data_IF_969467901242
#
_entry.id   IF_969467901242
#
_cell.length_a   1.000
_cell.length_b   1.000
_cell.length_c   1.000
_cell.angle_alpha   90.00
_cell.angle_beta   90.00
_cell.angle_gamma   90.00
#
_symmetry.space_group_name_H-M   'P 1'
#
loop_
_entity.id
_entity.type
_entity.pdbx_description
1 polymer ?
#
# COMPACT_ATOMS: atom_id res chain seq x y z
N UNK A 1 -0.56 -28.66 -6.29
CA UNK A 1 -1.59 -28.06 -6.53
C UNK A 1 -2.85 -28.81 -5.94
N UNK A 2 -3.34 -27.76 -4.66
CA UNK A 2 -4.11 -27.80 -3.45
C UNK A 2 -5.79 -28.48 -4.18
N UNK A 3 -6.39 -29.46 -3.59
CA UNK A 3 -7.23 -30.08 -3.96
C UNK A 3 -8.57 -29.42 -3.80
N UNK A 4 -9.57 -29.75 -4.47
CA UNK A 4 -10.35 -28.80 -4.16
C UNK A 4 -11.40 -28.58 -2.66
N UNK A 5 -11.25 -29.96 -2.13
CA UNK A 5 -11.19 -29.59 -1.00
C UNK A 5 -10.41 -29.38 -0.19
N UNK A 6 -9.15 -28.77 0.00
CA UNK A 6 -8.33 -28.05 0.82
C UNK A 6 -8.34 -26.33 0.59
N UNK A 7 -9.01 -26.46 -0.60
CA UNK A 7 -9.88 -24.95 -1.06
C UNK A 7 -10.94 -24.60 -0.17
N UNK A 8 -11.97 -25.40 0.06
CA UNK A 8 -13.14 -25.61 0.69
C UNK A 8 -12.41 -25.36 2.36
N UNK A 9 -11.50 -26.42 3.22
CA UNK A 9 -11.54 -26.55 3.95
C UNK A 9 -11.05 -24.57 4.27
N UNK A 10 -10.18 -24.24 3.39
CA UNK A 10 -9.99 -22.92 3.86
C UNK A 10 -10.44 -21.48 3.78
N UNK A 11 -11.52 -21.69 3.00
CA UNK A 11 -12.72 -20.63 2.93
C UNK A 11 -13.20 -20.82 4.56
N UNK A 12 -13.93 -22.33 4.50
CA UNK A 12 -14.14 -22.12 5.87
C UNK A 12 -13.56 -21.91 7.14
N UNK A 13 -12.46 -22.10 7.41
CA UNK A 13 -11.19 -21.59 8.17
C UNK A 13 -11.60 -19.82 8.21
N UNK A 14 -11.74 -19.20 7.13
CA UNK A 14 -11.74 -17.87 7.03
C UNK A 14 -13.33 -17.80 7.33
N UNK A 15 -14.11 -17.88 7.37
CA UNK A 15 -15.21 -17.18 7.54
C UNK A 15 -15.46 -16.67 9.09
N UNK A 16 -15.47 -17.33 9.67
CA UNK A 16 -15.42 -16.84 11.24
C UNK A 16 -14.74 -15.26 11.10
N UNK A 17 -13.54 -15.11 10.28
CA UNK A 17 -12.88 -13.68 10.58
C UNK A 17 -13.30 -12.97 10.12
N UNK A 18 -14.28 -13.38 8.21
CA UNK A 18 -15.00 -12.21 7.59
C UNK A 18 -15.80 -11.85 8.10
N UNK A 19 -16.84 -12.94 9.07
CA UNK A 19 -18.12 -12.41 9.70
C UNK A 19 -17.81 -11.28 10.75
N UNK A 20 -16.38 -12.15 11.39
CA UNK A 20 -16.16 -10.68 12.49
C UNK A 20 -15.99 -9.39 12.02
N UNK A 21 -14.64 -9.23 10.75
CA UNK A 21 -14.41 -8.08 10.52
C UNK A 21 -15.28 -7.49 9.49
N UNK A 22 -16.68 -7.95 9.01
CA UNK A 22 -17.59 -7.68 8.28
C UNK A 22 -17.99 -5.90 8.47
N UNK A 23 -17.70 -4.81 7.64
CA UNK A 23 -18.11 -3.63 7.23
C UNK A 23 -17.49 -2.91 8.37
N UNK A 24 -16.20 -3.47 9.06
CA UNK A 24 -15.40 -3.36 9.93
C UNK A 24 -14.24 -2.25 9.41
N UNK A 25 -13.32 -0.85 9.77
CA UNK A 25 -12.62 -0.35 9.25
C UNK A 25 -10.95 -0.99 9.55
N UNK A 26 -9.96 -1.31 8.73
CA UNK A 26 -9.01 -1.83 9.34
C UNK A 26 -7.98 -0.87 7.71
N UNK A 27 -7.23 -0.52 8.89
CA UNK A 27 -6.04 0.63 8.55
C UNK A 27 -5.16 -0.44 8.53
N UNK A 28 -4.25 -0.68 7.06
CA UNK A 28 -3.25 -1.11 6.64
C UNK A 28 -1.83 -0.10 6.04
N UNK A 29 -0.88 -0.58 7.02
CA UNK A 29 0.22 0.19 6.62
C UNK A 29 0.89 -0.77 5.12
N UNK A 30 0.67 0.56 3.79
CA UNK A 30 1.67 0.25 2.90
C UNK A 30 3.10 0.41 2.87
N UNK A 31 4.19 -0.33 2.92
CA UNK A 31 5.33 0.22 2.48
C UNK A 31 6.50 -0.54 2.48
N UNK A 32 7.93 -0.25 2.89
CA UNK A 32 8.90 -1.20 2.56
C UNK A 32 9.02 -1.91 1.32
N UNK A 33 9.18 -3.34 1.25
CA UNK A 33 9.87 -4.22 0.14
C UNK A 33 8.43 -3.83 -0.78
N UNK A 34 7.07 -4.04 -0.42
CA UNK A 34 6.06 -3.60 -1.01
C UNK A 34 5.65 -2.83 -2.18
N UNK A 35 6.85 -1.42 -2.08
CA UNK A 35 6.11 -0.32 -2.88
C UNK A 35 7.78 -1.24 -3.68
N UNK A 36 8.45 -1.55 -3.94
CA UNK A 36 9.66 -1.33 -4.39
C UNK A 36 9.76 -3.11 -5.46
N UNK A 37 9.04 -3.86 -5.21
CA UNK A 37 8.58 -5.49 -6.19
C UNK A 37 7.00 -4.75 -6.42
N UNK A 38 7.52 -4.80 -7.64
CA UNK A 38 6.31 -5.03 -8.55
C UNK A 38 5.15 -6.54 -8.62
N UNK A 39 5.60 -7.62 -8.14
CA UNK A 39 5.08 -8.89 -8.27
C UNK A 39 4.21 -8.23 -6.72
N UNK A 40 5.03 -7.98 -5.87
CA UNK A 40 4.36 -7.43 -4.22
C UNK A 40 3.49 -6.56 -4.40
N UNK A 41 3.69 -5.27 -5.15
CA UNK A 41 2.47 -4.45 -6.01
C UNK A 41 1.21 -4.87 -6.27
N UNK A 42 1.07 -5.82 -7.14
CA UNK A 42 0.15 -6.37 -7.78
C UNK A 42 -0.89 -7.32 -6.63
N UNK A 43 -0.19 -8.26 -5.94
CA UNK A 43 -0.44 -9.22 -4.81
C UNK A 43 -1.25 -7.89 -3.44
N UNK A 44 -0.82 -7.09 -3.29
CA UNK A 44 -1.12 -6.16 -2.37
C UNK A 44 -2.45 -5.74 -2.35
N UNK A 45 -2.70 -5.14 -3.97
CA UNK A 45 -3.57 -4.55 -4.67
C UNK A 45 -4.82 -5.70 -4.88
N UNK A 46 -4.41 -6.50 -5.02
CA UNK A 46 -5.64 -8.14 -5.01
C UNK A 46 -5.79 -8.28 -3.47
N UNK A 47 -5.40 -8.15 -2.10
CA UNK A 47 -5.26 -8.59 -1.19
C UNK A 47 -6.66 -7.72 -0.40
N UNK A 48 -5.61 -6.06 -1.07
CA UNK A 48 -6.94 -5.47 -0.53
C UNK A 48 -8.77 -5.18 -1.16
N UNK A 49 -8.61 -5.80 -3.33
CA UNK A 49 -9.65 -6.15 -3.40
C UNK A 49 -10.45 -7.22 -2.50
N UNK A 50 -9.33 -8.03 -1.97
CA UNK A 50 -10.15 -9.20 -1.56
C UNK A 50 -10.86 -8.72 -0.21
N UNK A 51 -10.10 -8.29 0.53
CA UNK A 51 -10.54 -7.58 1.65
C UNK A 51 -11.81 -6.39 1.35
N UNK A 52 -12.08 -5.71 0.45
CA UNK A 52 -13.16 -5.19 0.34
C UNK A 52 -14.18 -5.84 -0.33
N UNK A 53 -14.37 -7.14 -1.24
CA UNK A 53 -15.01 -7.70 -1.44
C UNK A 53 -15.88 -8.82 -0.25
N UNK A 54 -15.27 -9.17 0.55
CA UNK A 54 -15.42 -9.72 1.87
C UNK A 54 -16.40 -8.76 2.79
N UNK A 55 -16.36 -7.95 2.41
CA UNK A 55 -17.37 -6.66 3.03
C UNK A 55 -16.46 -6.12 4.41
N UNK A 56 -15.61 -6.47 4.56
CA UNK A 56 -13.98 -5.21 5.07
C UNK A 56 -14.03 -3.74 4.31
N UNK A 57 -14.00 -2.75 5.16
CA UNK A 57 -13.38 -1.45 4.51
C UNK A 57 -11.80 -1.07 5.06
N UNK A 58 -10.79 -1.60 4.04
CA UNK A 58 -9.84 -1.49 3.76
C UNK A 58 -9.48 0.03 3.95
N UNK A 59 -8.23 0.57 4.82
CA UNK A 59 -7.80 2.02 5.12
C UNK A 59 -6.47 1.73 4.18
N UNK A 60 -5.98 2.36 3.50
CA UNK A 60 -4.45 2.41 3.50
C UNK A 60 -3.63 3.29 3.16
N UNK A 61 -2.40 3.30 4.33
CA UNK A 61 -1.80 4.18 4.69
C UNK A 61 -0.52 4.18 4.46
N UNK A 62 0.02 4.60 3.53
CA UNK A 62 1.42 4.26 2.48
C UNK A 62 2.60 5.64 3.02
N UNK A 63 3.68 4.98 3.13
CA UNK A 63 4.93 6.15 2.99
C UNK A 63 5.55 6.30 1.64
N UNK A 64 6.65 6.72 1.67
CA UNK A 64 7.41 7.15 0.25
C UNK A 64 8.98 7.61 0.34
N UNK A 65 9.46 7.70 1.43
CA UNK A 65 10.63 8.17 1.78
C UNK A 65 11.87 7.50 0.87
N UNK A 66 11.84 6.36 -0.20
CA UNK A 66 12.68 5.84 -0.86
C UNK A 66 12.58 6.84 -1.89
N UNK A 67 10.83 7.24 -2.29
CA UNK A 67 10.95 7.89 -3.50
C UNK A 67 11.21 9.53 -3.51
N UNK A 68 10.62 9.99 -2.08
CA UNK A 68 11.05 10.75 -1.95
C UNK A 68 12.41 11.36 -2.34
N UNK A 69 13.23 10.71 -1.57
CA UNK A 69 15.14 10.79 -1.37
C UNK A 69 15.18 10.62 -2.75
N UNK A 70 14.42 9.99 -3.73
CA UNK A 70 15.23 9.84 -5.44
C UNK A 70 15.26 11.29 -6.14
N UNK A 71 13.84 11.56 -5.89
CA UNK A 71 13.19 13.06 -6.41
C UNK A 71 14.10 13.55 -6.19
N UNK A 72 14.23 13.95 -5.21
CA UNK A 72 15.31 14.90 -4.45
C UNK A 72 16.57 14.83 -5.19
N UNK A 73 17.44 13.57 -5.04
CA UNK A 73 18.96 13.24 -5.57
C UNK A 73 18.71 13.97 -7.11
N UNK A 74 17.50 13.40 -7.44
CA UNK A 74 17.52 13.66 -9.60
C UNK A 74 17.18 15.41 -9.75
N UNK A 75 16.80 15.81 -8.67
CA UNK A 75 16.58 17.37 -8.76
C UNK A 75 17.79 18.29 -8.12
N UNK A 76 18.70 17.40 -7.69
CA UNK A 76 20.30 18.66 -6.90
C UNK A 76 19.75 18.43 -5.76
N UNK A 77 18.40 18.36 -4.95
CA UNK A 77 18.25 19.31 -4.01
C UNK A 77 18.82 18.49 -2.52
N UNK A 78 19.53 19.22 -1.87
CA UNK A 78 20.46 18.48 -0.61
C UNK A 78 19.17 18.31 0.35
N UNK A 79 19.51 16.94 1.25
CA UNK A 79 18.79 16.33 2.16
C UNK A 79 19.15 16.41 3.14
N UNK A 80 18.81 16.82 4.87
CA UNK A 80 19.93 16.34 6.08
C UNK A 80 18.97 15.26 6.63
N UNK A 81 18.96 14.74 7.49
CA UNK A 81 18.62 13.76 8.70
C UNK A 81 19.05 13.99 9.69
N UNK A 82 18.29 14.73 11.07
CA UNK A 82 18.84 14.70 12.48
C UNK A 82 17.73 13.16 12.98
N UNK A 83 18.14 12.24 13.70
CA UNK A 83 17.67 11.25 14.68
C UNK A 83 16.80 10.72 13.44
N UNK A 84 17.24 10.53 12.27
CA UNK A 84 16.36 9.40 11.39
C UNK A 84 15.18 10.00 11.09
N UNK A 85 14.96 11.17 11.00
CA UNK A 85 14.34 12.28 10.79
C UNK A 85 14.45 12.99 9.20
N UNK A 86 14.16 13.19 8.23
CA UNK A 86 14.35 14.34 7.11
C UNK A 86 14.25 15.55 7.69
N UNK A 87 14.82 16.84 7.59
CA UNK A 87 15.04 18.13 8.06
C UNK A 87 13.85 18.74 6.69
N UNK A 88 13.16 18.91 6.74
CA UNK A 88 11.55 19.32 5.67
C UNK A 88 11.70 20.67 5.41
N UNK A 89 12.83 21.32 4.43
CA UNK A 89 12.43 22.53 4.13
C UNK A 89 10.97 23.26 2.92
N UNK A 90 10.69 23.91 2.97
CA UNK A 90 9.43 24.48 1.64
C UNK A 90 9.93 23.21 0.45
N UNK A 91 10.77 23.90 -0.11
CA UNK A 91 11.44 23.16 -1.10
C UNK A 91 10.88 21.50 -1.06
N UNK A 92 11.52 20.82 0.31
CA UNK A 92 11.32 19.35 0.18
C UNK A 92 9.98 18.95 0.74
N UNK A 93 9.63 20.03 1.20
CA UNK A 93 7.84 19.60 1.64
C UNK A 93 6.84 19.34 0.46
N UNK A 94 7.23 20.12 -0.61
CA UNK A 94 6.74 20.56 -2.03
C UNK A 94 6.91 18.86 -2.53
N UNK A 95 8.14 18.41 -2.95
CA UNK A 95 8.70 17.49 -3.26
C UNK A 95 7.73 16.47 -2.75
N UNK A 96 8.00 16.14 -1.61
CA UNK A 96 7.14 15.23 -0.58
C UNK A 96 5.72 15.10 -1.09
N UNK A 97 5.38 16.15 -1.03
CA UNK A 97 3.54 16.04 -1.47
C UNK A 97 3.41 15.73 -2.70
N UNK A 98 4.33 15.82 -3.65
CA UNK A 98 4.55 15.42 -5.09
C UNK A 98 4.08 14.13 -5.15
N UNK A 99 5.11 13.50 -4.60
CA UNK A 99 5.37 11.99 -4.29
C UNK A 99 4.47 11.43 -3.52
N UNK A 100 4.18 11.43 -2.68
CA UNK A 100 3.00 10.68 -2.21
C UNK A 100 1.58 11.04 -2.38
N UNK A 101 1.05 12.27 -2.85
CA UNK A 101 -0.18 12.33 -3.45
C UNK A 101 -0.42 12.34 -4.69
N UNK A 102 0.74 12.52 -5.57
CA UNK A 102 0.51 12.49 -7.05
C UNK A 102 1.15 11.00 -7.72
N UNK A 103 2.34 10.71 -7.13
CA UNK A 103 2.85 9.56 -7.41
C UNK A 103 2.31 8.01 -7.14
N UNK A 104 2.87 8.27 -5.73
CA UNK A 104 2.19 6.64 -4.96
C UNK A 104 1.23 6.65 -4.36
N UNK A 105 0.33 7.66 -4.05
CA UNK A 105 -1.33 7.73 -4.13
C UNK A 105 -1.66 6.96 -5.57
N UNK A 106 -1.74 7.77 -6.39
CA UNK A 106 -2.06 7.79 -7.36
C UNK A 106 -1.77 5.72 -8.13
N UNK A 107 -0.40 5.53 -7.80
CA UNK A 107 -0.01 4.24 -8.13
C UNK A 107 -0.99 3.01 -8.05
N UNK A 108 -1.27 3.62 -6.16
CA UNK A 108 -2.14 2.09 -5.62
C UNK A 108 -3.66 2.04 -6.33
N UNK A 109 -4.20 3.45 -6.02
CA UNK A 109 -5.12 3.58 -7.22
C UNK A 109 -5.58 2.96 -7.97
N UNK A 110 -4.56 3.13 -9.11
CA UNK A 110 -4.38 2.21 -10.37
C UNK A 110 -4.12 0.32 -10.68
N UNK A 111 -3.79 0.51 -9.34
CA UNK A 111 -3.40 -0.69 -9.36
C UNK A 111 -4.97 -1.56 -8.94
N UNK A 112 -5.40 -1.08 -7.78
CA UNK A 112 -6.53 -1.44 -7.25
C UNK A 112 -7.65 -1.50 -8.37
N UNK A 113 -8.07 -1.06 -9.06
CA UNK A 113 -9.40 -0.27 -10.44
C UNK A 113 -8.66 -1.29 -11.19
N UNK A 114 -7.22 -1.98 -11.47
CA UNK A 114 -6.98 -3.03 -12.82
C UNK A 114 -7.43 -4.71 -11.56
N UNK A 115 -7.16 -4.66 -10.45
CA UNK A 115 -7.14 -5.99 -10.07
C UNK A 115 -8.98 -5.75 -9.82
N UNK A 116 -9.77 -5.08 -9.92
CA UNK A 116 -10.99 -5.10 -9.82
C UNK A 116 -11.45 -6.09 -11.65
N UNK A 117 -11.02 -6.26 -12.55
CA UNK A 117 -11.14 -6.60 -13.64
C UNK A 117 -10.76 -7.39 -14.31
#
# INVERSE_FOLDING_TARGET
MKSKLDVVKTLLEALPYIKKFHNEKIVIKYGGSAQTSETLKQQFAQDMVLLHTVGMKPIVVHGGGKSITKLLNDLGVETKFIDGQRVTTKEVMRIAEMVLSGEINKEIVSLDRKSVV
#
